data_IF_395270284055
#
_entry.id   IF_395270284055
#
_cell.length_a   1.000
_cell.length_b   1.000
_cell.length_c   1.000
_cell.angle_alpha   90.00
_cell.angle_beta   90.00
_cell.angle_gamma   90.00
#
_symmetry.space_group_name_H-M   'P 1'
#
loop_
_entity.id
_entity.type
_entity.pdbx_description
1 polymer ?
#
# COMPACT_ATOMS: atom_id res chain seq x y z
N UNK A 1 -1.97 -36.07 -33.20
CA UNK A 1 -2.02 -34.76 -33.76
C UNK A 1 -1.19 -33.36 -32.66
N UNK A 2 -0.49 -32.66 -33.48
CA UNK A 2 -0.06 -31.81 -32.63
C UNK A 2 -0.78 -30.54 -32.37
N UNK A 3 -1.15 -30.04 -31.05
CA UNK A 3 -2.17 -29.13 -30.97
C UNK A 3 -1.17 -27.94 -30.91
N UNK A 4 -1.44 -26.65 -31.83
CA UNK A 4 -0.95 -25.21 -31.51
C UNK A 4 -0.89 -24.84 -30.60
N UNK A 5 -0.15 -24.29 -30.05
CA UNK A 5 -0.07 -23.44 -28.78
C UNK A 5 0.39 -22.27 -28.72
N UNK A 6 1.02 -21.92 -30.11
CA UNK A 6 1.77 -20.75 -29.80
C UNK A 6 1.76 -20.51 -31.41
N UNK A 7 1.68 -19.09 -32.25
CA UNK A 7 2.26 -19.07 -33.75
C UNK A 7 2.39 -17.51 -33.84
N UNK A 8 3.29 -17.06 -34.51
CA UNK A 8 3.51 -15.71 -35.11
C UNK A 8 2.97 -15.33 -36.37
N UNK A 9 2.07 -14.41 -35.82
CA UNK A 9 1.05 -13.56 -36.84
C UNK A 9 1.78 -13.48 -38.49
N UNK A 10 1.49 -12.61 -39.41
CA UNK A 10 1.32 -12.31 -40.47
C UNK A 10 2.43 -10.55 -39.90
N UNK A 11 2.22 -9.78 -38.75
CA UNK A 11 2.87 -8.94 -38.21
C UNK A 11 4.21 -8.97 -37.44
N UNK A 12 4.13 -10.36 -37.50
CA UNK A 12 5.15 -10.53 -36.51
C UNK A 12 5.13 -10.76 -34.92
N UNK A 13 3.69 -10.38 -34.70
CA UNK A 13 3.37 -10.78 -33.60
C UNK A 13 3.85 -12.09 -32.83
N UNK A 14 4.44 -12.76 -31.54
CA UNK A 14 3.94 -14.08 -30.78
C UNK A 14 2.62 -13.90 -30.04
N UNK A 15 2.02 -14.81 -30.79
CA UNK A 15 0.48 -14.86 -29.78
C UNK A 15 0.41 -16.23 -29.31
N UNK A 16 -0.53 -16.40 -28.39
CA UNK A 16 -1.06 -17.99 -27.77
C UNK A 16 -2.00 -18.06 -28.98
N UNK A 17 -2.56 -18.86 -28.91
CA UNK A 17 -3.70 -19.72 -29.89
C UNK A 17 -4.68 -19.47 -29.00
N UNK A 18 -5.00 -19.69 -27.76
CA UNK A 18 -6.32 -19.37 -27.08
C UNK A 18 -6.17 -18.46 -26.08
N UNK A 19 -6.58 -17.73 -25.74
CA UNK A 19 -6.70 -16.75 -24.83
C UNK A 19 -6.80 -16.94 -23.30
N UNK A 20 -5.86 -16.72 -22.51
CA UNK A 20 -5.81 -16.85 -21.11
C UNK A 20 -5.33 -18.39 -20.78
N UNK A 21 -4.85 -19.26 -21.56
CA UNK A 21 -4.71 -20.41 -21.58
C UNK A 21 -3.36 -21.11 -21.13
N UNK A 22 -2.28 -20.51 -21.74
CA UNK A 22 -0.94 -20.57 -22.15
C UNK A 22 -0.06 -19.79 -21.43
N UNK A 23 0.81 -20.79 -20.34
CA UNK A 23 1.92 -19.57 -20.14
C UNK A 23 3.63 -19.50 -20.80
N UNK A 24 4.07 -18.25 -20.59
CA UNK A 24 5.37 -18.26 -20.97
C UNK A 24 6.49 -18.97 -19.82
N UNK A 25 6.53 -19.79 -20.01
CA UNK A 25 7.72 -20.74 -19.29
C UNK A 25 7.03 -22.17 -17.88
N UNK A 26 7.52 -22.17 -17.42
CA UNK A 26 7.16 -22.60 -15.86
C UNK A 26 8.22 -22.58 -14.68
N UNK A 27 7.75 -23.16 -13.50
CA UNK A 27 8.48 -23.00 -12.63
C UNK A 27 10.29 -23.79 -12.30
N UNK A 28 9.98 -24.63 -13.15
CA UNK A 28 10.76 -25.61 -13.15
C UNK A 28 12.20 -24.88 -14.50
N UNK A 29 11.17 -24.74 -15.59
CA UNK A 29 11.77 -24.27 -16.99
C UNK A 29 11.34 -22.91 -17.22
N UNK A 30 12.20 -21.75 -16.55
CA UNK A 30 11.95 -20.32 -16.45
C UNK A 30 13.08 -19.79 -18.28
N UNK A 31 12.30 -18.46 -18.76
CA UNK A 31 12.86 -18.09 -19.36
C UNK A 31 14.34 -16.98 -18.74
N UNK A 32 15.14 -17.39 -18.84
CA UNK A 32 16.74 -16.56 -18.47
C UNK A 32 16.35 -15.14 -18.16
N UNK A 33 16.48 -14.82 -19.13
CA UNK A 33 16.10 -12.78 -19.21
C UNK A 33 15.44 -12.68 -20.82
N UNK A 34 14.45 -11.62 -21.05
CA UNK A 34 13.22 -11.18 -21.99
C UNK A 34 14.23 -9.76 -22.03
N UNK A 35 14.47 -9.62 -23.44
CA UNK A 35 14.41 -8.05 -23.90
C UNK A 35 13.55 -7.22 -23.96
N UNK A 36 12.98 -6.50 -23.68
CA UNK A 36 11.11 -5.84 -23.95
C UNK A 36 11.52 -4.53 -23.82
N UNK A 37 11.21 -3.69 -24.46
CA UNK A 37 11.19 -2.13 -24.73
C UNK A 37 10.14 -1.25 -24.13
N UNK A 38 8.82 -2.49 -23.91
CA UNK A 38 7.45 -2.10 -23.03
C UNK A 38 6.73 -3.35 -22.85
N UNK A 39 6.65 -2.96 -21.54
CA UNK A 39 5.57 -4.86 -20.96
C UNK A 39 4.19 -3.86 -20.75
N UNK A 40 3.03 -4.34 -20.97
CA UNK A 40 1.88 -4.24 -20.58
C UNK A 40 1.48 -5.05 -20.34
N UNK A 41 0.65 -5.12 -18.72
CA UNK A 41 -0.14 -6.25 -18.00
C UNK A 41 -1.54 -5.65 -18.18
N UNK A 42 -2.01 -6.85 -18.51
CA UNK A 42 -3.98 -6.57 -18.34
C UNK A 42 -4.50 -5.08 -19.17
N UNK A 43 -3.51 -5.26 -19.97
CA UNK A 43 -4.56 -3.95 -20.56
C UNK A 43 -5.26 -4.11 -21.62
N UNK A 44 -6.68 -5.04 -20.89
CA UNK A 44 -8.04 -4.53 -21.83
C UNK A 44 -8.79 -4.12 -20.83
N UNK A 45 -9.38 -3.17 -21.50
CA UNK A 45 -10.61 -2.01 -20.64
C UNK A 45 -11.63 -3.07 -19.76
N UNK A 46 -11.88 -4.10 -19.29
CA UNK A 46 -12.85 -4.95 -18.49
C UNK A 46 -11.76 -5.81 -18.03
N UNK A 47 -11.36 -5.06 -17.10
CA UNK A 47 -10.46 -5.75 -15.17
C UNK A 47 -12.12 -6.15 -14.86
N UNK A 48 -12.49 -7.47 -15.07
CA UNK A 48 -13.81 -8.20 -14.62
C UNK A 48 -12.55 -8.30 -12.91
N UNK A 49 -13.77 -7.79 -12.31
CA UNK A 49 -13.32 -7.31 -10.10
C UNK A 49 -12.89 -8.87 -9.90
N UNK A 50 -12.17 -9.86 -10.25
CA UNK A 50 -11.59 -10.90 -9.89
C UNK A 50 -10.77 -11.42 -10.00
N UNK A 51 -10.09 -10.90 -10.85
CA UNK A 51 -8.66 -10.95 -11.49
C UNK A 51 -7.62 -10.21 -11.06
N UNK A 52 -6.94 -10.47 -10.02
CA UNK A 52 -5.40 -9.79 -9.56
C UNK A 52 -4.44 -10.18 -10.53
N UNK A 53 -4.73 -8.55 -11.42
CA UNK A 53 -3.24 -8.38 -12.81
C UNK A 53 -1.92 -7.87 -11.39
N UNK A 54 -1.66 -8.90 -11.00
CA UNK A 54 -0.32 -8.09 -10.38
C UNK A 54 1.17 -8.33 -11.17
N UNK A 55 1.81 -7.80 -10.98
CA UNK A 55 3.44 -7.79 -11.12
C UNK A 55 3.95 -8.37 -10.07
N UNK A 56 4.47 -9.33 -9.85
CA UNK A 56 5.43 -10.74 -9.07
C UNK A 56 6.69 -10.49 -8.74
N UNK A 57 7.14 -9.35 -8.14
CA UNK A 57 8.75 -9.44 -8.19
C UNK A 57 8.98 -10.41 -6.76
N UNK A 58 9.44 -11.54 -7.16
CA UNK A 58 9.65 -12.48 -6.15
C UNK A 58 11.65 -12.75 -6.20
N UNK A 59 12.24 -12.03 -4.94
CA UNK A 59 13.41 -12.16 -4.19
C UNK A 59 13.97 -12.87 -3.27
N UNK A 60 14.82 -13.93 -3.82
CA UNK A 60 15.06 -14.87 -2.75
C UNK A 60 16.75 -15.16 -3.21
N UNK A 61 17.09 -14.24 -2.07
CA UNK A 61 18.29 -14.54 -2.17
C UNK A 61 19.33 -13.38 -0.88
N UNK A 62 20.25 -13.93 -0.03
CA UNK A 62 20.85 -13.37 0.83
C UNK A 62 22.13 -12.25 0.84
N UNK A 63 22.12 -10.60 1.18
CA UNK A 63 22.64 -9.87 1.05
C UNK A 63 22.69 -8.57 0.33
N UNK A 64 23.32 -7.48 -0.12
CA UNK A 64 22.73 -6.41 -0.80
C UNK A 64 22.16 -6.37 -2.08
N UNK A 65 20.98 -7.13 -2.33
CA UNK A 65 20.02 -7.16 -3.70
C UNK A 65 19.29 -6.35 -3.57
N UNK A 66 18.24 -6.26 -4.43
CA UNK A 66 17.16 -4.84 -4.42
C UNK A 66 16.18 -5.91 -5.67
N UNK A 67 15.21 -6.00 -4.86
CA UNK A 67 13.79 -7.04 -4.95
C UNK A 67 13.71 -6.34 -6.35
N UNK A 68 13.12 -4.98 -6.21
CA UNK A 68 13.07 -4.20 -7.54
C UNK A 68 13.99 -3.31 -8.12
N UNK A 69 14.36 -2.18 -8.63
CA UNK A 69 15.19 -1.49 -8.73
C UNK A 69 14.70 -0.15 -10.15
N UNK A 70 13.86 0.78 -9.44
CA UNK A 70 13.10 2.29 -10.24
C UNK A 70 14.11 2.96 -10.52
N UNK A 71 14.62 3.02 -12.07
CA UNK A 71 15.56 3.80 -12.11
C UNK A 71 14.95 5.14 -13.22
N UNK A 72 15.75 6.40 -13.22
CA UNK A 72 15.21 7.47 -14.12
C UNK A 72 16.49 8.07 -14.53
N UNK A 73 17.15 8.26 -15.59
CA UNK A 73 18.41 9.01 -16.44
C UNK A 73 18.13 10.77 -16.16
N UNK A 74 16.60 10.97 -15.55
CA UNK A 74 16.56 12.43 -15.63
C UNK A 74 16.85 13.15 -14.58
N UNK A 75 16.89 14.48 -14.33
CA UNK A 75 17.76 14.83 -12.76
C UNK A 75 16.58 14.89 -11.86
N UNK A 76 15.47 14.72 -11.99
CA UNK A 76 14.00 14.60 -10.98
C UNK A 76 13.12 13.37 -12.05
N UNK A 77 12.07 12.23 -11.63
CA UNK A 77 11.82 11.40 -12.57
C UNK A 77 10.56 10.70 -11.29
N UNK A 78 9.65 10.81 -11.62
CA UNK A 78 8.18 9.97 -11.02
C UNK A 78 8.80 8.48 -11.37
N UNK A 79 9.17 7.35 -10.34
CA UNK A 79 9.24 5.77 -10.22
C UNK A 79 8.03 5.42 -9.84
N UNK A 80 6.88 6.04 -8.85
CA UNK A 80 5.96 5.56 -8.76
C UNK A 80 4.34 6.23 -8.74
N UNK A 81 3.65 6.24 -9.86
CA UNK A 81 2.71 7.12 -9.89
C UNK A 81 1.29 6.51 -9.80
N UNK A 82 0.31 7.29 -8.71
CA UNK A 82 -0.55 6.11 -8.16
C UNK A 82 -1.90 7.15 -8.70
N UNK A 83 -2.50 6.41 -9.36
CA UNK A 83 -4.00 7.04 -9.77
C UNK A 83 -5.59 6.52 -9.17
N UNK A 84 -6.42 7.11 -8.41
CA UNK A 84 -7.63 6.89 -8.39
C UNK A 84 -8.05 7.50 -9.83
N UNK A 85 -8.93 6.60 -10.15
CA UNK A 85 -9.13 6.50 -11.93
C UNK A 85 -8.18 6.81 -12.79
N UNK A 86 -8.89 6.57 -14.36
CA UNK A 86 -7.87 7.05 -15.38
C UNK A 86 -7.07 8.39 -15.58
N UNK A 87 -7.87 9.20 -14.89
CA UNK A 87 -6.88 11.04 -14.91
C UNK A 87 -6.62 11.58 -13.69
N UNK A 88 -7.19 10.93 -12.30
CA UNK A 88 -7.00 11.57 -11.13
C UNK A 88 -5.72 11.21 -10.34
N UNK A 89 -4.82 12.18 -10.27
CA UNK A 89 -3.48 11.78 -9.58
C UNK A 89 -3.58 11.43 -7.81
N UNK A 90 -3.11 10.63 -7.11
CA UNK A 90 -3.57 11.05 -5.82
C UNK A 90 -1.95 11.08 -4.49
N UNK A 91 -0.99 10.44 -5.77
CA UNK A 91 0.41 10.46 -5.41
C UNK A 91 1.21 10.12 -6.31
N UNK A 92 2.24 9.93 -5.60
CA UNK A 92 3.56 9.74 -6.52
C UNK A 92 5.31 9.65 -5.56
N UNK A 93 5.75 8.56 -6.15
CA UNK A 93 7.01 8.33 -5.71
C UNK A 93 7.47 9.44 -6.53
N UNK A 94 8.32 10.31 -6.28
CA UNK A 94 10.08 10.82 -7.33
C UNK A 94 11.26 10.65 -6.35
N UNK A 95 12.11 10.05 -7.92
CA UNK A 95 13.71 10.50 -7.32
C UNK A 95 14.18 11.35 -8.05
N UNK A 96 14.80 11.89 -6.99
CA UNK A 96 16.02 13.23 -7.62
C UNK A 96 17.29 12.47 -7.63
N UNK A 97 18.59 13.46 -7.80
CA UNK A 97 19.65 12.86 -8.06
C UNK A 97 20.33 12.75 -6.31
N UNK A 98 19.66 13.36 -5.12
CA UNK A 98 20.35 13.12 -3.66
C UNK A 98 18.79 12.90 -3.02
N UNK A 99 17.53 12.81 -3.43
CA UNK A 99 16.62 12.59 -2.63
C UNK A 99 15.17 11.98 -3.36
N UNK A 100 14.53 11.06 -2.30
CA UNK A 100 13.39 10.63 -2.82
C UNK A 100 12.48 11.25 -1.95
N UNK A 101 10.75 11.55 -2.46
CA UNK A 101 10.03 12.25 -2.12
C UNK A 101 8.87 11.05 -2.39
N UNK A 102 8.20 11.31 -1.09
CA UNK A 102 6.82 10.78 -1.30
C UNK A 102 5.90 11.84 -1.38
N UNK A 103 4.83 12.07 -2.55
CA UNK A 103 3.78 13.01 -2.76
C UNK A 103 2.58 12.11 -2.75
N UNK A 104 1.44 13.20 -1.98
CA UNK A 104 0.11 13.02 -1.56
C UNK A 104 -0.42 14.65 -2.39
N UNK A 105 -1.41 14.30 -2.66
CA UNK A 105 -2.08 15.60 -3.46
C UNK A 105 -2.96 16.65 -1.91
N UNK A 106 -2.29 17.44 -2.36
CA UNK A 106 -2.54 18.61 -1.37
C UNK A 106 -3.28 20.13 -1.93
N UNK A 107 -3.48 19.96 -3.26
CA UNK A 107 -4.16 21.17 -3.78
C UNK A 107 -5.15 21.71 -3.39
N UNK A 108 -5.59 23.04 -3.10
CA UNK A 108 -6.71 23.52 -2.72
C UNK A 108 -7.87 23.39 -3.24
N UNK A 109 -7.80 23.22 -4.72
CA UNK A 109 -8.95 23.24 -5.50
C UNK A 109 -9.48 21.96 -5.36
N UNK A 110 -8.75 21.22 -4.31
CA UNK A 110 -9.49 19.51 -3.99
C UNK A 110 -10.18 19.89 -2.47
N UNK A 111 -9.94 20.82 -2.25
CA UNK A 111 -10.47 20.81 -0.30
C UNK A 111 -11.85 21.82 -0.77
N UNK A 112 -12.45 21.78 0.24
CA UNK A 112 -13.77 22.43 0.57
C UNK A 112 -14.20 22.43 1.94
N UNK A 113 -14.30 23.57 2.62
CA UNK A 113 -14.85 23.38 4.33
C UNK A 113 -13.34 23.79 4.78
N UNK A 114 -12.66 24.08 4.38
CA UNK A 114 -11.41 24.60 4.66
C UNK A 114 -11.62 25.55 6.22
N UNK A 115 -11.24 25.54 7.48
CA UNK A 115 -11.06 26.26 8.23
C UNK A 115 -9.39 25.83 9.40
N UNK A 116 -9.55 26.57 10.13
CA UNK A 116 -7.99 26.72 11.02
C UNK A 116 -9.04 25.54 11.96
N UNK A 117 -7.23 25.27 12.32
CA UNK A 117 -7.50 24.28 13.32
C UNK A 117 -7.50 24.78 14.85
N UNK A 118 -8.51 24.31 15.61
CA UNK A 118 -8.43 24.36 16.95
C UNK A 118 -7.98 22.98 17.83
N UNK A 119 -7.94 23.52 19.49
CA UNK A 119 -7.73 22.83 20.43
C UNK A 119 -6.95 21.39 20.19
N UNK A 120 -6.04 22.02 19.17
CA UNK A 120 -5.04 20.75 19.09
C UNK A 120 -4.03 20.18 20.41
N UNK A 121 -3.43 21.12 20.88
CA UNK A 121 -3.01 20.54 22.62
C UNK A 121 -3.84 19.75 23.13
N UNK A 122 -5.49 19.70 23.44
CA UNK A 122 -6.29 18.67 23.38
C UNK A 122 -6.46 17.45 23.09
N UNK A 123 -6.55 17.70 21.74
CA UNK A 123 -6.53 16.31 21.32
C UNK A 123 -5.02 15.64 21.18
N UNK A 124 -3.87 16.70 21.34
CA UNK A 124 -2.37 15.72 21.40
C UNK A 124 -1.89 15.12 22.38
N UNK A 125 -2.70 15.78 23.97
CA UNK A 125 -2.82 15.15 25.17
C UNK A 125 -3.10 13.87 25.14
N UNK A 126 -4.33 13.36 24.28
CA UNK A 126 -5.14 12.37 24.30
C UNK A 126 -4.38 11.06 23.55
N UNK A 127 -3.38 11.31 22.60
CA UNK A 127 -2.61 10.58 21.96
C UNK A 127 -1.82 9.62 23.12
N UNK A 128 -0.99 8.58 22.86
CA UNK A 128 -0.50 7.28 24.31
C UNK A 128 0.43 7.11 23.32
N UNK A 129 2.06 7.66 23.10
CA UNK A 129 2.87 7.15 22.53
C UNK A 129 3.18 5.79 23.59
N UNK A 130 4.03 4.52 22.98
CA UNK A 130 4.05 3.65 23.76
C UNK A 130 5.46 3.17 22.92
N UNK A 131 6.17 2.60 24.10
CA UNK A 131 7.13 1.64 23.59
C UNK A 131 7.06 0.28 23.56
N UNK A 132 7.77 -0.32 22.58
CA UNK A 132 7.42 -1.64 22.06
C UNK A 132 8.32 -2.82 21.70
N UNK A 133 7.93 -3.72 21.71
CA UNK A 133 9.31 -4.71 20.65
C UNK A 133 8.03 -5.58 19.97
N UNK A 134 8.74 -5.63 18.42
CA UNK A 134 8.13 -6.70 17.88
C UNK A 134 8.01 -8.20 18.09
N UNK A 135 6.61 -9.23 17.72
CA UNK A 135 6.55 -10.60 18.42
C UNK A 135 7.60 -10.99 17.83
N UNK A 136 7.89 -10.86 16.56
CA UNK A 136 8.30 -11.85 15.72
C UNK A 136 10.27 -10.81 15.68
N UNK A 137 10.51 -9.93 16.22
CA UNK A 137 11.96 -10.04 16.66
C UNK A 137 12.24 -10.41 17.89
N UNK A 138 13.64 -11.57 17.15
CA UNK A 138 13.90 -12.38 17.96
C UNK A 138 15.10 -11.32 18.83
N UNK A 139 15.24 -10.36 19.00
CA UNK A 139 16.32 -9.65 19.57
C UNK A 139 15.57 -8.53 20.45
N UNK A 140 14.05 -8.45 20.59
CA UNK A 140 13.43 -7.66 21.15
C UNK A 140 13.58 -6.59 21.29
N UNK A 141 14.11 -5.82 20.28
CA UNK A 141 14.59 -4.35 19.91
C UNK A 141 13.20 -3.24 20.43
N UNK A 142 13.87 -2.67 21.35
CA UNK A 142 12.43 -1.91 22.10
C UNK A 142 12.18 -0.61 20.80
N UNK A 143 11.42 -0.07 20.44
CA UNK A 143 10.95 1.01 19.50
C UNK A 143 9.53 1.69 20.08
N UNK A 144 10.08 2.97 19.79
CA UNK A 144 8.84 4.06 20.28
C UNK A 144 8.02 4.52 19.03
N UNK A 145 6.38 3.95 19.49
CA UNK A 145 5.32 4.28 18.41
C UNK A 145 4.24 4.04 18.96
N UNK A 146 3.18 4.09 18.52
CA UNK A 146 1.58 3.94 18.75
C UNK A 146 0.94 2.99 18.68
N UNK A 147 0.06 2.54 19.25
CA UNK A 147 -0.83 1.59 18.70
C UNK A 147 -2.15 2.04 17.71
N UNK A 148 -2.07 1.32 17.06
CA UNK A 148 -3.36 2.06 15.80
C UNK A 148 -4.43 2.65 16.12
N UNK A 149 -5.24 1.48 17.51
CA UNK A 149 -6.27 1.85 17.31
C UNK A 149 -6.77 2.77 18.64
N UNK A 150 -5.79 3.20 19.05
CA UNK A 150 -5.89 4.13 20.58
C UNK A 150 -5.37 5.31 19.51
N UNK A 151 -4.74 5.93 18.70
CA UNK A 151 -4.72 6.72 17.70
C UNK A 151 -6.06 6.60 16.58
N UNK A 152 -6.96 6.08 16.44
CA UNK A 152 -7.84 6.00 15.71
C UNK A 152 -9.19 6.59 16.41
N UNK A 153 -8.71 6.87 17.58
CA UNK A 153 -9.68 7.72 18.76
C UNK A 153 -9.59 9.11 18.59
N UNK A 154 -8.23 9.41 18.05
CA UNK A 154 -7.96 11.35 17.72
C UNK A 154 -7.26 11.36 16.59
N UNK A 155 -6.99 10.62 15.65
CA UNK A 155 -6.83 11.16 14.42
C UNK A 155 -7.05 9.80 13.47
N UNK A 156 -8.61 9.79 13.72
CA UNK A 156 -8.92 8.22 12.92
C UNK A 156 -8.08 8.18 10.85
N UNK A 157 -8.47 9.38 10.10
CA UNK A 157 -7.96 9.29 8.97
C UNK A 157 -6.17 9.10 9.16
N UNK A 158 -5.58 8.76 9.96
CA UNK A 158 -4.34 8.13 10.07
C UNK A 158 -4.32 7.04 9.92
N UNK A 159 -5.59 5.95 10.38
CA UNK A 159 -5.82 4.28 9.99
C UNK A 159 -6.14 3.95 9.28
N UNK A 160 -5.70 2.52 8.91
CA UNK A 160 -5.85 1.83 8.03
C UNK A 160 -6.24 0.50 8.74
N UNK A 161 -7.68 0.14 8.02
CA UNK A 161 -8.37 -1.01 8.75
C UNK A 161 -8.93 -1.40 10.09
N UNK A 162 -10.03 -2.16 10.59
CA UNK A 162 -10.73 -2.06 11.82
C UNK A 162 -9.59 -2.66 13.16
N UNK A 163 -10.36 -2.43 14.06
CA UNK A 163 -9.74 -2.89 15.41
C UNK A 163 -9.89 -4.78 15.32
N UNK A 164 -8.85 -5.35 15.55
CA UNK A 164 -9.62 -7.13 15.89
C UNK A 164 -9.89 -7.44 14.48
N UNK A 165 -9.72 -6.90 13.39
CA UNK A 165 -10.47 -7.43 11.65
C UNK A 165 -10.01 -9.00 11.72
N UNK A 166 -10.78 -9.50 11.06
CA UNK A 166 -10.82 -10.65 10.77
C UNK A 166 -10.96 -11.29 9.12
N UNK A 167 -10.37 -12.49 9.02
CA UNK A 167 -11.03 -12.79 7.53
C UNK A 167 -11.00 -14.30 7.51
N UNK A 168 -11.63 -14.63 6.54
CA UNK A 168 -11.97 -16.26 6.84
C UNK A 168 -11.33 -16.80 5.54
N UNK A 169 -10.34 -17.25 5.18
CA UNK A 169 -9.77 -18.16 4.26
C UNK A 169 -10.06 -19.38 4.00
N UNK A 170 -9.88 -19.98 2.90
CA UNK A 170 -10.34 -21.08 2.42
C UNK A 170 -9.55 -21.67 1.17
N UNK A 171 -10.44 -23.37 0.86
CA UNK A 171 -10.22 -23.93 -0.39
C UNK A 171 -11.09 -24.03 -1.26
N UNK A 172 -10.80 -23.35 -2.50
CA UNK A 172 -11.88 -23.34 -3.44
C UNK A 172 -10.99 -24.42 -4.12
N UNK A 173 -12.91 -24.95 -4.70
CA UNK A 173 -12.79 -26.58 -5.21
C UNK A 173 -13.75 -26.52 -6.56
N UNK A 174 -13.54 -27.51 -7.51
CA UNK A 174 -15.00 -27.67 -8.63
C UNK A 174 -14.96 -28.53 -8.45
N UNK A 175 -16.17 -28.85 -9.43
CA UNK A 175 -17.43 -29.43 -9.54
C UNK A 175 -16.79 -30.95 -9.11
N UNK A 176 -15.77 -31.44 -9.37
CA UNK A 176 -15.35 -32.75 -9.38
C UNK A 176 -14.53 -33.06 -7.88
N UNK A 177 -14.59 -31.76 -7.42
CA UNK A 177 -13.99 -31.81 -5.90
C UNK A 177 -12.36 -31.96 -6.25
N UNK A 178 -11.86 -31.27 -7.04
CA UNK A 178 -10.59 -31.06 -7.58
C UNK A 178 -10.01 -29.58 -6.69
N UNK A 179 -8.82 -29.67 -5.98
CA UNK A 179 -8.23 -28.04 -5.70
C UNK A 179 -8.05 -26.45 -6.35
N UNK A 180 -8.50 -26.14 -6.66
CA UNK A 180 -8.35 -25.15 -7.70
C UNK A 180 -7.13 -23.83 -6.83
N UNK A 181 -8.02 -23.54 -5.65
CA UNK A 181 -6.96 -22.26 -4.90
C UNK A 181 -7.17 -22.57 -3.53
N UNK A 182 -6.24 -22.48 -2.73
CA UNK A 182 -5.46 -22.28 -1.31
C UNK A 182 -5.75 -20.92 -0.65
N UNK A 183 -6.19 -20.96 0.72
CA UNK A 183 -5.39 -19.52 1.06
C UNK A 183 -6.61 -18.19 0.73
N UNK A 184 -7.68 -18.62 0.13
CA UNK A 184 -8.34 -17.29 -0.59
C UNK A 184 -9.58 -17.57 -0.05
N UNK A 185 -10.42 -16.09 -0.19
CA UNK A 185 -11.65 -15.72 0.38
C UNK A 185 -12.83 -16.03 -0.44
N UNK A 186 -14.05 -16.56 0.31
CA UNK A 186 -14.84 -17.31 -0.56
C UNK A 186 -15.72 -16.13 -1.54
N UNK A 187 -15.68 -14.96 -1.52
CA UNK A 187 -16.00 -13.79 -2.57
C UNK A 187 -14.83 -14.05 -4.17
N UNK A 188 -13.65 -15.28 -3.83
CA UNK A 188 -13.07 -14.92 -4.63
C UNK A 188 -13.54 -16.58 -5.90
N UNK A 189 -14.33 -17.33 -5.47
CA UNK A 189 -15.03 -18.61 -6.15
C UNK A 189 -16.12 -18.24 -6.89
N UNK A 190 -15.80 -18.87 -8.60
CA UNK A 190 -16.82 -18.43 -9.35
C UNK A 190 -18.36 -19.84 -8.85
N UNK A 191 -19.65 -19.40 -10.10
CA UNK A 191 -20.70 -19.70 -9.59
C UNK A 191 -20.57 -21.28 -9.64
N UNK A 192 -19.74 -21.91 -10.23
CA UNK A 192 -19.79 -23.57 -10.51
C UNK A 192 -18.65 -24.07 -9.77
N UNK A 193 -18.43 -23.49 -8.47
CA UNK A 193 -17.23 -23.76 -7.77
C UNK A 193 -17.72 -23.63 -6.20
N UNK A 194 -16.96 -24.07 -5.05
CA UNK A 194 -17.37 -24.91 -4.08
C UNK A 194 -16.41 -24.02 -2.89
N UNK A 195 -16.45 -23.51 -1.88
CA UNK A 195 -15.47 -23.15 -1.02
C UNK A 195 -15.37 -23.72 0.54
N UNK A 196 -14.60 -24.06 0.89
CA UNK A 196 -14.60 -24.45 2.37
C UNK A 196 -13.77 -23.85 3.19
N UNK A 197 -14.33 -23.20 4.21
CA UNK A 197 -13.43 -22.46 4.81
C UNK A 197 -12.34 -23.47 6.17
N UNK A 198 -11.27 -23.35 5.65
CA UNK A 198 -9.81 -23.53 6.08
C UNK A 198 -9.55 -22.66 7.56
N UNK A 199 -9.29 -21.33 7.50
CA UNK A 199 -8.47 -20.65 8.47
C UNK A 199 -9.43 -19.66 9.17
N UNK A 200 -9.03 -18.90 10.01
CA UNK A 200 -9.59 -17.09 10.01
C UNK A 200 -8.29 -16.83 10.41
N UNK A 201 -7.78 -15.49 9.65
CA UNK A 201 -6.71 -14.74 9.69
C UNK A 201 -6.79 -13.62 10.31
N UNK A 202 -6.06 -12.99 11.04
CA UNK A 202 -6.33 -11.52 11.58
C UNK A 202 -5.64 -10.76 10.04
N UNK A 203 -6.43 -9.83 10.19
CA UNK A 203 -6.34 -8.24 9.25
C UNK A 203 -5.25 -7.38 10.00
N UNK A 204 -4.63 -6.96 10.22
CA UNK A 204 -3.85 -5.82 10.95
C UNK A 204 -3.84 -4.77 10.77
N UNK A 205 -4.41 -3.34 11.51
CA UNK A 205 -4.26 -2.45 11.55
C UNK A 205 -2.59 -1.71 10.83
N UNK A 206 -2.99 -0.47 10.28
CA UNK A 206 -1.88 0.41 9.34
C UNK A 206 -2.23 1.67 10.28
N UNK A 207 -0.29 2.63 10.38
CA UNK A 207 -0.68 3.88 10.75
C UNK A 207 0.29 4.76 9.21
N UNK A 208 -0.50 5.59 9.24
CA UNK A 208 0.20 6.86 7.99
C UNK A 208 0.35 7.98 9.23
N UNK A 209 1.84 8.04 9.88
CA UNK A 209 2.17 8.52 10.51
C UNK A 209 2.29 10.17 10.21
N UNK A 210 2.08 10.39 8.80
CA UNK A 210 2.69 11.81 8.35
C UNK A 210 1.08 12.55 8.57
N UNK A 211 -0.16 11.62 8.76
CA UNK A 211 -1.37 12.69 9.23
C UNK A 211 -1.20 13.24 10.64
N UNK A 212 -0.46 12.72 11.23
CA UNK A 212 -0.53 13.27 12.65
C UNK A 212 0.59 14.98 12.57
N UNK A 213 1.35 15.05 11.56
CA UNK A 213 1.83 16.31 11.81
C UNK A 213 1.61 17.65 11.86
N UNK A 214 0.04 17.63 10.72
CA UNK A 214 -0.77 18.67 11.42
C UNK A 214 -1.18 18.84 12.82
N UNK A 215 -1.45 17.89 13.32
CA UNK A 215 -1.90 18.22 14.83
C UNK A 215 -0.99 18.36 15.81
N UNK A 216 0.88 18.05 15.46
CA UNK A 216 1.54 18.56 16.18
C UNK A 216 1.87 20.07 15.91
N UNK A 217 1.72 20.34 14.82
CA UNK A 217 1.84 21.96 14.16
C UNK A 217 1.03 22.36 14.79
N UNK A 218 -0.02 22.06 14.80
CA UNK A 218 -1.26 23.31 15.21
C UNK A 218 -1.14 23.27 17.07
N UNK A 219 -1.12 22.07 17.38
CA UNK A 219 -0.51 21.99 19.03
C UNK A 219 0.89 23.09 19.55
N UNK A 220 1.89 22.50 18.86
CA UNK A 220 3.07 23.25 18.89
C UNK A 220 2.55 25.10 18.68
N UNK A 221 1.90 25.73 17.47
CA UNK A 221 1.86 26.85 17.46
C UNK A 221 0.70 27.25 18.90
N UNK A 222 -0.08 26.55 19.44
CA UNK A 222 -1.42 27.26 20.61
C UNK A 222 0.23 27.10 21.57
N UNK A 223 0.63 26.00 21.79
CA UNK A 223 1.48 26.32 23.33
C UNK A 223 2.64 27.24 23.28
N UNK A 224 3.35 28.07 21.67
CA UNK A 224 3.84 28.72 21.54
C UNK A 224 3.04 30.08 21.81
N UNK A 225 1.75 30.33 21.35
CA UNK A 225 1.20 31.80 21.68
C UNK A 225 0.85 31.42 23.54
N UNK A 226 0.90 30.28 24.12
CA UNK A 226 0.59 30.43 25.70
C UNK A 226 1.67 31.16 26.20
N UNK A 227 2.89 30.53 25.95
CA UNK A 227 4.38 30.57 26.38
C UNK A 227 4.81 32.25 26.47
N UNK A 228 4.44 33.13 25.09
CA UNK A 228 4.28 34.55 24.87
C UNK A 228 3.15 34.89 25.48
N UNK A 229 1.96 34.64 26.05
CA UNK A 229 1.44 35.44 26.86
C UNK A 229 1.42 35.23 28.38
N UNK A 230 2.00 34.40 28.64
CA UNK A 230 3.06 34.05 30.30
C UNK A 230 4.11 35.22 30.35
N UNK A 231 5.17 34.94 29.66
CA UNK A 231 6.19 35.59 29.54
C UNK A 231 5.88 37.08 29.54
N UNK A 232 4.66 37.92 28.69
CA UNK A 232 3.77 39.37 28.62
C UNK A 232 3.30 39.27 30.28
N UNK A 233 3.19 38.02 30.59
CA UNK A 233 1.86 38.59 32.28
C UNK A 233 3.76 38.56 32.82
N UNK A 234 4.34 37.56 33.10
CA UNK A 234 5.67 37.84 34.22
C UNK A 234 6.26 39.26 33.90
N UNK A 235 6.65 39.77 32.82
CA UNK A 235 7.21 41.14 32.57
C UNK A 235 6.38 42.26 32.97
N UNK A 236 5.12 42.21 33.01
CA UNK A 236 3.87 42.84 34.01
C UNK A 236 4.08 42.58 35.18
N UNK A 237 4.04 41.69 36.10
CA UNK A 237 4.41 41.36 37.21
C UNK A 237 5.85 42.22 38.20
N UNK A 238 6.91 42.19 37.06
CA UNK A 238 8.55 42.51 37.75
C UNK A 238 8.61 43.64 37.50
N UNK A 239 7.98 44.65 36.93
CA UNK A 239 7.40 45.98 37.10
C UNK A 239 7.00 46.95 37.61
#
# INVERSE_FOLDING_TARGET
AATERMKITSGGHLVAFADSTYDLGANATRWRQAYIDEIDIGANTSLAASAANAIFVGYAGGGSEYGQELKTDATTGTALYFLHSTTTACGSVTVGSSATAYNTSSDYRLKENVVDMSGAITRLKTLKPKRFSWIADENSELLDGFLAHEVDEVVPQAIHGEKDETKDVGTIKDADGDVLSENVIESEKEDDQTWEKTATENIYQGIDQAKLVPLLTGALQEAITKIESLEARVAALET
#
